data_IF_096520883489
#
_entry.id   IF_096520883489
#
_cell.length_a   1.000
_cell.length_b   1.000
_cell.length_c   1.000
_cell.angle_alpha   90.00
_cell.angle_beta   90.00
_cell.angle_gamma   90.00
#
_symmetry.space_group_name_H-M   'P 1'
#
loop_
_entity.id
_entity.type
_entity.pdbx_description
1 polymer ?
#
# COMPACT_ATOMS: atom_id res chain seq x y z
N UNK A 1 13.45 -5.48 -12.12
CA UNK A 1 12.96 -4.25 -11.89
C UNK A 1 11.87 -4.22 -12.43
N UNK A 2 10.88 -5.39 -13.41
CA UNK A 2 9.79 -5.17 -13.70
C UNK A 2 8.46 -5.87 -12.57
N UNK A 3 8.91 -6.79 -11.98
CA UNK A 3 7.99 -7.43 -11.02
C UNK A 3 7.60 -7.02 -10.08
N UNK A 4 8.57 -6.29 -9.13
CA UNK A 4 8.43 -5.18 -8.15
C UNK A 4 7.52 -3.69 -8.49
N UNK A 5 7.25 -3.57 -10.03
CA UNK A 5 6.28 -2.19 -10.34
C UNK A 5 5.25 -3.17 -10.60
N UNK A 6 5.44 -4.06 -11.55
CA UNK A 6 4.04 -5.14 -11.18
C UNK A 6 3.45 -5.43 -10.21
N UNK A 7 3.63 -5.94 -9.41
CA UNK A 7 3.23 -6.67 -7.19
C UNK A 7 2.97 -4.72 -6.98
N UNK A 8 3.96 -3.75 -6.92
CA UNK A 8 3.21 -2.80 -6.34
C UNK A 8 1.74 -2.31 -7.42
N UNK A 9 1.38 -2.48 -8.72
CA UNK A 9 0.47 -1.99 -9.67
C UNK A 9 -0.94 -2.84 -9.49
N UNK A 10 -0.24 -4.13 -9.07
CA UNK A 10 -1.66 -5.10 -8.59
C UNK A 10 -2.16 -4.80 -7.23
N UNK A 11 -1.14 -4.78 -6.25
CA UNK A 11 -1.54 -3.79 -5.01
C UNK A 11 -2.34 -2.63 -4.95
N UNK A 12 -1.90 -1.81 -5.33
CA UNK A 12 -1.87 -0.34 -5.40
C UNK A 12 -3.89 -0.84 -6.65
N UNK A 13 -4.01 -1.44 -7.09
CA UNK A 13 -5.61 -1.52 -7.46
C UNK A 13 -6.56 -2.30 -6.63
N UNK A 14 -5.50 -3.35 -6.18
CA UNK A 14 -6.16 -3.95 -5.23
C UNK A 14 -6.73 -2.78 -3.74
N UNK A 15 -6.15 -2.26 -3.51
CA UNK A 15 -6.26 -1.34 -2.35
C UNK A 15 -7.32 -0.38 -2.71
N UNK A 16 -7.40 0.11 -4.40
CA UNK A 16 -8.36 0.93 -4.53
C UNK A 16 -9.73 0.11 -4.65
N UNK A 17 -10.08 -0.82 -4.89
CA UNK A 17 -11.16 -1.70 -4.66
C UNK A 17 -11.26 -1.46 -3.33
N UNK A 18 -10.83 -1.63 -2.66
CA UNK A 18 -11.15 -1.44 -0.56
C UNK A 18 -11.11 -0.65 -0.64
N UNK A 19 -10.94 1.00 -0.87
CA UNK A 19 -10.94 2.51 -0.79
C UNK A 19 -10.33 3.04 -0.24
N UNK A 20 -9.51 2.22 0.01
CA UNK A 20 -7.39 3.03 -0.06
C UNK A 20 -6.71 3.21 -1.00
N UNK A 21 -5.58 4.28 -0.84
CA UNK A 21 -4.89 4.37 -2.08
C UNK A 21 -3.40 4.48 -1.43
N UNK A 22 -2.43 3.62 -2.33
CA UNK A 22 -1.05 2.58 -1.76
C UNK A 22 -0.28 3.86 -2.94
N UNK A 23 0.33 4.77 -2.22
CA UNK A 23 1.63 5.58 -3.05
C UNK A 23 2.98 5.09 -2.72
N UNK A 24 3.90 5.15 -3.31
CA UNK A 24 5.36 5.26 -3.26
C UNK A 24 5.83 6.68 -2.43
N UNK A 25 6.75 6.65 -1.54
CA UNK A 25 6.99 8.41 -1.32
C UNK A 25 8.41 8.29 -2.18
N UNK A 26 9.10 9.49 -2.74
CA UNK A 26 10.33 9.77 -3.20
C UNK A 26 11.63 9.49 -2.53
N UNK A 27 12.85 9.36 -3.04
CA UNK A 27 13.75 9.16 -1.84
C UNK A 27 14.37 10.08 -1.52
N UNK A 28 13.80 11.70 -1.28
CA UNK A 28 14.29 12.80 -0.17
C UNK A 28 13.42 12.73 0.86
N UNK A 29 12.44 12.24 1.16
CA UNK A 29 11.83 12.37 2.77
C UNK A 29 11.95 11.06 4.21
N UNK A 30 13.13 10.19 3.41
CA UNK A 30 13.39 9.48 4.51
C UNK A 30 12.63 8.31 4.65
N UNK A 31 13.21 6.40 4.63
CA UNK A 31 13.06 5.20 4.85
C UNK A 31 11.84 4.54 5.00
N UNK A 32 10.53 5.20 4.65
CA UNK A 32 9.61 4.61 3.80
C UNK A 32 9.25 4.83 2.90
N UNK A 33 9.71 3.54 2.20
CA UNK A 33 9.08 3.51 0.55
C UNK A 33 7.48 3.71 0.24
N UNK A 34 6.54 3.30 0.91
CA UNK A 34 5.40 3.18 0.73
C UNK A 34 4.16 3.68 1.33
N UNK A 35 3.01 4.42 1.24
CA UNK A 35 2.36 5.10 2.13
C UNK A 35 1.05 4.55 1.75
N UNK A 36 -0.09 4.15 2.65
CA UNK A 36 -1.19 3.67 2.78
C UNK A 36 -1.95 4.71 2.99
N UNK A 37 -2.64 5.33 1.77
CA UNK A 37 -3.89 6.52 2.58
C UNK A 37 -5.71 6.60 2.30
N UNK A 38 -6.50 6.91 3.36
CA UNK A 38 -7.74 6.66 3.12
C UNK A 38 -8.38 7.76 3.87
N UNK A 39 -8.72 8.84 3.40
CA UNK A 39 -10.01 9.78 4.47
C UNK A 39 -8.88 10.31 5.56
N UNK A 40 -7.79 10.87 5.60
CA UNK A 40 -7.35 11.37 6.75
C UNK A 40 -6.47 9.97 7.41
N UNK A 41 -6.76 8.97 7.25
CA UNK A 41 -5.89 7.93 7.64
C UNK A 41 -4.22 8.09 6.57
N UNK A 42 -3.66 8.06 7.56
CA UNK A 42 -1.91 7.51 6.43
C UNK A 42 -1.48 6.15 7.37
N UNK A 43 -1.01 5.37 6.77
CA UNK A 43 -0.09 4.80 7.19
C UNK A 43 1.14 4.34 6.19
N UNK A 44 2.06 4.49 6.82
CA UNK A 44 3.71 4.77 6.39
C UNK A 44 3.34 2.73 6.70
N UNK A 45 4.91 2.26 5.10
CA UNK A 45 4.35 0.95 5.15
C UNK A 45 6.41 1.25 4.57
N UNK A 46 7.02 -0.28 5.06
CA UNK A 46 8.19 -0.41 5.19
C UNK A 46 8.40 -0.86 3.58
N UNK A 47 7.77 -2.03 3.31
CA UNK A 47 7.62 -2.95 1.97
C UNK A 47 6.06 -3.32 1.67
N UNK A 48 5.97 -3.87 0.37
CA UNK A 48 5.18 -4.09 -0.42
C UNK A 48 4.42 -5.38 0.58
N UNK A 49 5.70 -6.19 1.05
CA UNK A 49 5.07 -7.20 2.10
C UNK A 49 4.13 -6.68 3.10
N UNK A 50 3.98 -5.93 3.90
CA UNK A 50 4.01 -5.14 4.87
C UNK A 50 2.08 -4.32 4.33
N UNK A 51 2.47 -4.01 3.32
CA UNK A 51 1.21 -3.46 2.38
C UNK A 51 0.22 -4.49 2.41
N UNK A 52 0.48 -6.00 1.40
CA UNK A 52 -0.63 -6.96 1.54
C UNK A 52 -0.86 -7.85 2.09
N UNK A 53 -0.17 -7.56 3.76
CA UNK A 53 -0.07 -8.39 5.16
C UNK A 53 -1.73 -7.09 5.21
N UNK A 54 -1.65 -5.47 5.38
CA UNK A 54 -2.29 -4.53 5.71
C UNK A 54 -4.11 -4.81 5.13
N UNK A 55 -3.36 -5.05 3.70
CA UNK A 55 -5.05 -5.33 2.71
C UNK A 55 -5.50 -6.90 2.87
N UNK A 56 -5.12 -7.77 3.71
CA UNK A 56 -5.48 -8.72 3.77
C UNK A 56 -5.99 -8.89 5.36
N UNK A 57 -6.01 -7.77 6.01
CA UNK A 57 -6.53 -7.49 7.15
C UNK A 57 -7.71 -6.57 6.84
N UNK A 58 -7.73 -5.74 6.11
CA UNK A 58 -9.01 -4.85 5.50
C UNK A 58 -9.96 -5.50 4.90
N UNK A 59 -9.48 -6.36 4.42
CA UNK A 59 -10.87 -7.37 3.60
C UNK A 59 -10.98 -8.60 4.33
N UNK A 60 -10.30 -8.88 5.16
CA UNK A 60 -10.61 -9.87 6.18
C UNK A 60 -12.13 -9.44 7.45
N UNK A 61 -11.87 -8.22 7.97
CA UNK A 61 -12.90 -7.11 8.38
C UNK A 61 -13.93 -6.82 7.57
N UNK A 62 -13.75 -6.82 6.42
CA UNK A 62 -14.81 -6.64 5.81
C UNK A 62 -15.87 -8.24 5.46
N UNK A 63 -16.17 -9.05 6.50
CA UNK A 63 -16.94 -10.22 7.06
C UNK A 63 -17.89 -9.97 7.42
#
# INVERSE_FOLDING_TARGET
MDAELKTFANLAARFALAGFSLNRTTAGDGSVPFVVSRWGFLRPMHSLEEAQQFLKQIQGAKA
#
